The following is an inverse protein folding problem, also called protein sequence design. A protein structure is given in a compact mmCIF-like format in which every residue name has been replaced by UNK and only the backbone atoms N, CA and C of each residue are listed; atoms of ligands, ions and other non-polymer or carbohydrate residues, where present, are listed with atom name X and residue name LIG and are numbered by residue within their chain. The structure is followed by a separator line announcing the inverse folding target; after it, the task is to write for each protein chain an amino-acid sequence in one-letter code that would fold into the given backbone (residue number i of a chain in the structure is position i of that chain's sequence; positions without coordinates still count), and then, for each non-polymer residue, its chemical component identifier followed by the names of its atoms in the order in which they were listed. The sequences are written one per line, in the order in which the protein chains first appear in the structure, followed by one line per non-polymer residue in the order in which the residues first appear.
data_IF_484243541295
#
_entry.id   IF_484243541295
#
_cell.length_a   1.000
_cell.length_b   1.000
_cell.length_c   1.000
_cell.angle_alpha   90.00
_cell.angle_beta   90.00
_cell.angle_gamma   90.00
#
_symmetry.space_group_name_H-M   'P 1'
#
loop_
_entity.id
_entity.type
_entity.pdbx_description
1 polymer ?
#
# COMPACT_ATOMS: atom_id res chain seq x y z
N UNK A 1 2.11 -2.20 -2.13
CA UNK A 1 2.37 -1.39 -1.17
C UNK A 1 2.63 -1.93 0.26
N UNK A 2 3.42 -1.81 1.05
CA UNK A 2 3.89 -2.46 2.05
C UNK A 2 4.07 -2.08 3.05
N UNK A 3 3.36 -2.33 4.33
CA UNK A 3 3.51 -1.95 5.32
C UNK A 3 4.51 -1.90 6.56
N UNK A 4 5.10 -0.97 6.77
CA UNK A 4 5.94 -1.03 7.75
C UNK A 4 5.51 -2.20 9.14
N UNK A 5 6.62 -3.45 9.65
CA UNK A 5 5.74 -4.16 10.68
C UNK A 5 6.07 -3.11 11.95
N UNK A 6 5.02 -2.75 12.31
CA UNK A 6 4.39 -2.46 13.80
C UNK A 6 3.85 -3.62 14.77
N UNK A 7 3.66 -3.23 16.17
CA UNK A 7 2.83 -4.00 16.97
C UNK A 7 1.61 -3.81 16.86
N UNK A 8 0.82 -2.47 16.60
CA UNK A 8 0.00 -1.80 16.57
C UNK A 8 -1.06 -1.95 15.30
N UNK A 9 -0.69 -3.41 14.10
CA UNK A 9 -0.77 -2.69 12.85
C UNK A 9 -2.31 -2.68 12.62
N UNK A 10 -3.32 -3.02 13.20
CA UNK A 10 -4.59 -2.65 12.89
C UNK A 10 -4.81 -0.77 12.78
N UNK A 11 -4.32 -0.26 13.50
CA UNK A 11 -4.32 1.43 13.52
C UNK A 11 -3.81 2.02 11.98
N UNK A 12 -2.62 1.57 11.40
CA UNK A 12 -1.73 1.62 10.30
C UNK A 12 -2.34 1.54 9.18
N UNK A 13 -3.04 0.15 8.90
CA UNK A 13 -3.47 -0.58 8.27
C UNK A 13 -5.06 0.44 7.93
N UNK A 14 -5.32 0.70 8.67
CA UNK A 14 -6.81 1.20 8.82
C UNK A 14 -6.61 2.73 8.06
N UNK A 15 -5.81 3.23 8.43
CA UNK A 15 -4.80 4.64 8.13
C UNK A 15 -4.61 5.05 6.31
N UNK A 16 -3.79 3.82 6.04
CA UNK A 16 -3.26 3.18 4.69
C UNK A 16 -4.14 3.87 3.76
N UNK A 17 -5.67 2.95 4.00
CA UNK A 17 -6.81 2.51 3.15
C UNK A 17 -7.05 3.87 3.55
N UNK A 18 -7.79 4.71 4.24
CA UNK A 18 -8.47 5.99 4.03
C UNK A 18 -7.24 7.12 3.43
N UNK A 19 -5.90 7.13 3.55
CA UNK A 19 -5.38 7.67 2.85
C UNK A 19 -5.57 7.25 0.98
N UNK A 20 -5.48 6.10 1.00
CA UNK A 20 -5.55 5.65 -0.49
C UNK A 20 -6.92 6.03 -0.79
N UNK A 21 -7.91 6.60 -0.44
CA UNK A 21 -9.50 6.77 -0.60
C UNK A 21 -9.04 8.26 -0.33
N UNK A 22 -8.45 8.92 -0.15
CA UNK A 22 -8.99 10.55 -0.11
C UNK A 22 -7.70 10.91 -0.79
N UNK A 23 -7.00 10.28 -1.33
CA UNK A 23 -6.04 10.72 -2.83
C UNK A 23 -6.65 9.64 -4.19
N UNK A 24 -7.69 9.68 -4.06
CA UNK A 24 -8.57 9.26 -5.34
C UNK A 24 -8.13 7.95 -6.12
N UNK A 25 -7.51 7.34 -4.86
CA UNK A 25 -6.99 5.62 -5.09
C UNK A 25 -8.68 4.52 -4.43
N UNK A 26 -8.30 3.35 -4.92
CA UNK A 26 -8.51 2.38 -4.50
C UNK A 26 -8.16 1.03 -3.66
N UNK A 27 -8.42 0.88 -3.03
CA UNK A 27 -7.58 -0.84 -2.60
C UNK A 27 -8.11 -1.99 -2.62
N UNK A 28 -7.62 -2.79 -3.92
CA UNK A 28 -8.34 -3.98 -4.47
C UNK A 28 -7.57 -5.47 -3.52
N UNK A 29 -6.72 -4.95 -3.06
CA UNK A 29 -6.66 -6.73 -1.93
C UNK A 29 -5.76 -6.53 -0.55
N UNK A 30 -5.49 -7.10 0.24
CA UNK A 30 -5.29 -7.04 1.11
C UNK A 30 -4.32 -8.21 1.34
N UNK A 31 -2.75 -7.72 1.69
CA UNK A 31 -1.86 -8.74 2.59
C UNK A 31 -1.93 -9.19 3.57
N UNK A 32 -2.18 -10.36 4.16
CA UNK A 32 -2.08 -10.52 5.84
C UNK A 32 -0.98 -11.26 6.16
N UNK A 33 -0.75 -12.76 5.38
CA UNK A 33 -0.02 -13.73 5.23
C UNK A 33 1.56 -13.30 5.45
N UNK A 34 2.02 -13.32 6.54
CA UNK A 34 3.72 -13.23 6.52
C UNK A 34 4.47 -11.93 6.38
N UNK A 35 3.76 -10.78 5.44
CA UNK A 35 3.55 -9.41 5.04
C UNK A 35 2.74 -8.90 4.98
N UNK A 36 2.50 -7.51 5.33
CA UNK A 36 1.30 -6.81 5.74
C UNK A 36 1.18 -5.90 4.31
N UNK A 37 0.09 -5.76 3.61
CA UNK A 37 0.24 -5.09 2.33
C UNK A 37 -0.96 -4.96 2.12
N UNK A 38 -1.11 -3.64 1.13
CA UNK A 38 -2.24 -3.25 0.24
C UNK A 38 -1.99 -3.22 -1.08
N UNK A 39 -2.21 -3.64 -2.38
CA UNK A 39 -2.52 -3.75 -3.38
C UNK A 39 -3.50 -2.50 -3.97
N UNK A 40 -3.01 -1.77 -4.46
CA UNK A 40 -3.95 -0.31 -4.41
C UNK A 40 -3.57 0.24 -5.82
N UNK A 41 -4.74 0.73 -6.55
CA UNK A 41 -4.69 1.74 -7.63
C UNK A 41 -4.80 2.80 -7.08
N UNK A 42 -3.78 3.71 -7.63
CA UNK A 42 -2.97 5.25 -6.99
C UNK A 42 -3.43 6.01 -8.15
N UNK A 43 -3.78 7.13 -8.61
CA UNK A 43 -3.44 8.80 -9.81
C UNK A 43 -1.94 8.31 -9.57
N UNK A 44 -1.50 8.67 -10.89
CA UNK A 44 0.28 8.95 -11.02
C UNK A 44 0.55 9.73 -10.26
N UNK A 45 0.18 10.93 -9.81
CA UNK A 45 0.65 11.95 -8.64
C UNK A 45 0.61 11.48 -7.36
N UNK A 46 -0.12 10.60 -6.72
CA UNK A 46 0.08 9.87 -5.34
C UNK A 46 1.23 9.18 -5.26
N UNK A 47 1.97 8.88 -6.05
CA UNK A 47 2.67 7.28 -5.68
C UNK A 47 3.08 8.23 -4.68
N UNK A 48 4.21 9.37 -5.14
CA UNK A 48 5.42 9.63 -4.46
C UNK A 48 4.94 9.94 -3.41
N UNK A 49 4.24 10.81 -2.77
CA UNK A 49 2.91 10.83 -1.60
C UNK A 49 2.94 9.51 -0.18
N UNK A 50 2.64 8.65 -1.21
CA UNK A 50 2.91 7.44 -0.21
C UNK A 50 4.13 6.59 0.40
N UNK A 51 4.77 7.06 -0.91
CA UNK A 51 6.12 6.89 -0.28
C UNK A 51 7.08 7.52 0.77
N UNK A 52 6.56 8.69 1.18
CA UNK A 52 7.33 8.94 1.94
C UNK A 52 6.63 8.92 3.47
N UNK A 53 5.39 7.96 3.43
CA UNK A 53 4.84 8.08 4.79
C UNK A 53 5.67 7.15 5.59
N UNK A 54 5.48 7.07 7.09
CA UNK A 54 6.30 6.93 7.97
C UNK A 54 5.60 4.90 8.20
N UNK A 55 4.26 5.41 7.61
CA UNK A 55 3.91 3.80 8.00
C UNK A 55 4.23 2.58 6.62
N UNK A 56 4.93 3.03 5.67
CA UNK A 56 4.91 2.40 4.28
C UNK A 56 6.32 2.11 4.21
N UNK A 57 6.72 0.66 4.52
CA UNK A 57 8.40 0.07 3.90
C UNK A 57 8.68 0.08 2.88
N UNK A 58 7.76 -0.31 2.01
CA UNK A 58 8.36 0.27 0.59
C UNK A 58 6.81 -0.02 -0.39
N UNK A 59 7.09 0.59 -1.59
CA UNK A 59 6.45 0.77 -2.79
C UNK A 59 6.78 0.11 -3.89
N UNK A 60 5.86 -0.80 -4.77
CA UNK A 60 6.61 -1.05 -5.75
C UNK A 60 5.30 -1.23 -6.92
N UNK A 61 5.80 -1.39 -8.19
CA UNK A 61 4.44 -0.76 -9.07
C UNK A 61 3.96 -2.36 -9.67
N UNK A 62 3.09 -2.63 -9.79
CA UNK A 62 2.47 -3.90 -9.91
C UNK A 62 3.02 -3.97 -11.62
N UNK A 63 3.70 -4.90 -11.79
CA UNK A 63 3.94 -5.63 -13.09
C UNK A 63 4.12 -6.87 -13.58
N UNK A 64 3.03 -6.79 -15.05
CA UNK A 64 2.63 -8.74 -14.97
C UNK A 64 4.05 -9.14 -15.41
N UNK A 65 4.69 -10.15 -15.09
CA UNK A 65 5.37 -11.36 -14.62
C UNK A 65 5.14 -12.37 -16.15
N UNK A 66 5.91 -12.32 -17.22
CA UNK A 66 5.87 -13.20 -18.39
C UNK A 66 6.76 -14.89 -18.28
N UNK A 67 6.21 -15.83 -17.88
CA UNK A 67 7.31 -16.57 -18.21
C UNK A 67 7.42 -17.04 -19.32
N UNK A 68 8.69 -17.30 -20.14
CA UNK A 68 9.12 -17.94 -21.27
C UNK A 68 9.51 -19.25 -21.31
#
# INVERSE_FOLDING_TARGET
MVLKKCPDMSAEFNQAKSDVRKAGGQVTEELKYGLKGLIVRLPKDAVSAFEKKDYVDFMEKDSPVHIV
#
